data_IF_153541153417
#
_entry.id   IF_153541153417
#
_cell.length_a   1.000
_cell.length_b   1.000
_cell.length_c   1.000
_cell.angle_alpha   90.00
_cell.angle_beta   90.00
_cell.angle_gamma   90.00
#
_symmetry.space_group_name_H-M   'P 1'
#
loop_
_entity.id
_entity.type
_entity.pdbx_description
1 polymer ?
#
# COMPACT_ATOMS: atom_id res chain seq x y z
N UNK A 1 17.78 2.39 2.74
CA UNK A 1 18.44 3.98 2.38
C UNK A 1 17.70 4.73 2.23
N UNK A 2 17.60 5.93 3.34
CA UNK A 2 16.68 7.21 2.87
C UNK A 2 17.30 7.84 1.66
N UNK A 3 16.51 8.71 1.37
CA UNK A 3 16.98 9.30 -0.09
C UNK A 3 16.41 10.51 0.69
N UNK A 4 17.58 11.37 0.87
CA UNK A 4 17.90 12.86 0.69
C UNK A 4 17.56 13.90 -0.03
N UNK A 5 16.63 14.54 -0.54
CA UNK A 5 16.50 15.39 -1.65
C UNK A 5 16.44 17.11 -1.05
N UNK A 6 17.45 17.42 -1.69
CA UNK A 6 17.54 19.16 -0.62
C UNK A 6 16.39 19.92 -0.88
N UNK A 7 16.89 21.31 0.08
CA UNK A 7 15.44 22.33 -0.12
C UNK A 7 15.52 23.21 -1.25
N UNK A 8 14.60 23.23 -1.58
CA UNK A 8 14.04 23.94 -2.69
C UNK A 8 14.47 25.36 -2.87
N UNK A 9 15.00 26.08 -3.87
CA UNK A 9 15.03 27.72 -4.00
C UNK A 9 13.59 28.04 -4.93
N UNK A 10 12.71 28.79 -4.67
CA UNK A 10 11.40 29.21 -5.39
C UNK A 10 11.63 30.11 -6.21
N UNK A 11 12.73 30.04 -7.04
CA UNK A 11 12.48 30.52 -8.45
C UNK A 11 13.10 29.46 -9.80
N UNK A 12 12.80 27.97 -8.99
CA UNK A 12 12.35 27.37 -9.67
C UNK A 12 11.29 26.59 -10.43
N UNK A 13 11.15 26.83 -11.51
CA UNK A 13 9.72 26.76 -12.46
C UNK A 13 9.23 25.04 -12.54
N UNK A 14 9.39 24.38 -11.52
CA UNK A 14 9.03 22.83 -11.51
C UNK A 14 7.75 22.30 -11.95
N UNK A 15 7.55 21.99 -12.66
CA UNK A 15 5.92 21.22 -12.83
C UNK A 15 5.47 20.22 -11.48
N UNK A 16 4.54 20.19 -10.74
CA UNK A 16 4.13 19.48 -9.73
C UNK A 16 4.43 17.86 -10.26
N UNK A 17 5.32 17.05 -9.67
CA UNK A 17 5.57 16.03 -9.38
C UNK A 17 4.41 15.37 -8.74
N UNK A 18 3.21 14.67 -9.71
CA UNK A 18 1.99 13.63 -8.80
C UNK A 18 3.25 12.38 -8.22
N UNK A 19 2.61 12.26 -7.01
CA UNK A 19 2.79 10.55 -6.12
C UNK A 19 1.95 9.95 -6.23
N UNK A 20 1.74 9.07 -6.52
CA UNK A 20 0.38 8.09 -6.92
C UNK A 20 0.47 7.39 -5.03
N UNK A 21 -0.95 6.43 -5.23
CA UNK A 21 -1.22 5.39 -4.15
C UNK A 21 -0.35 4.27 -4.03
N UNK A 22 0.15 4.06 -4.89
CA UNK A 22 0.47 2.32 -5.71
C UNK A 22 2.26 2.86 -5.37
N UNK A 23 3.00 4.36 -5.68
CA UNK A 23 4.08 4.42 -4.88
C UNK A 23 4.65 4.49 -3.89
N UNK A 24 3.51 5.10 -2.71
CA UNK A 24 3.40 5.37 -1.23
C UNK A 24 2.66 4.20 -0.70
N UNK A 25 2.25 2.97 -1.24
CA UNK A 25 1.98 1.60 -0.47
C UNK A 25 2.98 1.09 -0.77
N UNK A 26 3.61 1.05 -1.96
CA UNK A 26 5.05 -0.04 -2.06
C UNK A 26 6.50 0.89 -1.24
N UNK A 27 6.41 1.80 -0.94
CA UNK A 27 7.04 2.78 -0.55
C UNK A 27 7.06 1.92 1.54
N UNK A 28 5.65 1.84 1.73
CA UNK A 28 5.06 1.57 3.28
C UNK A 28 5.57 0.05 3.23
N UNK A 29 5.34 -0.62 2.19
CA UNK A 29 5.61 -2.33 2.12
C UNK A 29 6.71 -2.17 2.06
N UNK A 30 7.75 -1.58 1.43
CA UNK A 30 9.77 -2.22 1.28
C UNK A 30 10.59 -1.17 2.32
N UNK A 31 9.63 -0.32 3.33
CA UNK A 31 10.59 0.15 4.54
C UNK A 31 10.48 -0.34 5.78
N UNK A 32 11.29 -0.29 6.37
CA UNK A 32 11.50 -1.06 7.62
C UNK A 32 11.40 -0.03 8.82
N UNK A 33 10.74 1.31 8.40
CA UNK A 33 10.13 2.47 9.11
C UNK A 33 9.75 3.61 7.82
N UNK A 34 8.49 4.32 8.87
CA UNK A 34 7.70 4.71 7.85
C UNK A 34 8.11 5.96 6.54
N UNK A 35 7.18 6.52 5.90
CA UNK A 35 7.73 6.94 4.61
C UNK A 35 7.74 8.82 5.23
N UNK A 36 8.62 9.53 5.57
CA UNK A 36 8.99 11.44 5.83
C UNK A 36 8.65 11.82 4.21
N UNK A 37 7.49 12.47 3.88
CA UNK A 37 7.45 13.48 2.92
C UNK A 37 8.04 14.44 3.40
N UNK A 38 9.10 15.27 3.18
CA UNK A 38 9.83 16.61 3.24
C UNK A 38 9.20 17.99 1.96
N UNK A 39 8.52 17.36 0.99
CA UNK A 39 8.30 18.52 -0.11
C UNK A 39 6.90 18.50 -0.18
N UNK A 40 5.50 20.03 0.04
CA UNK A 40 4.61 19.87 -0.16
C UNK A 40 4.12 20.61 -1.37
N UNK A 41 5.34 21.52 -1.55
CA UNK A 41 4.73 22.82 -2.63
C UNK A 41 4.76 22.12 -4.17
N UNK A 42 5.23 21.04 -4.14
CA UNK A 42 5.04 20.17 -5.88
C UNK A 42 4.48 19.37 -5.83
N UNK A 43 3.30 18.98 -4.69
CA UNK A 43 2.20 18.08 -4.53
C UNK A 43 1.16 18.57 -5.46
N UNK A 44 0.41 18.07 -5.90
CA UNK A 44 -1.31 18.60 -6.59
C UNK A 44 -2.26 18.19 -5.84
N UNK A 45 -3.36 17.74 -5.64
CA UNK A 45 -4.50 17.88 -4.95
C UNK A 45 -4.69 16.28 -4.60
N UNK A 46 -4.20 15.54 -6.41
CA UNK A 46 -4.18 14.22 -6.07
C UNK A 46 -3.19 13.42 -5.56
N UNK A 47 -1.90 13.67 -5.28
CA UNK A 47 -1.23 13.16 -4.42
C UNK A 47 -1.22 13.61 -3.11
N UNK A 48 -2.48 14.61 -2.39
CA UNK A 48 -2.50 14.68 -1.50
C UNK A 48 -4.12 13.66 -0.90
N UNK A 49 -4.79 13.45 -2.13
CA UNK A 49 -5.99 12.05 -2.31
C UNK A 49 -5.31 11.06 -1.91
N UNK A 50 -4.18 10.66 -2.57
CA UNK A 50 -3.04 9.34 -2.33
C UNK A 50 -2.51 9.24 -1.13
N UNK A 51 -1.95 10.41 -0.12
CA UNK A 51 -1.60 10.29 0.85
C UNK A 51 -2.32 10.22 1.92
N UNK A 52 -3.74 10.49 1.87
CA UNK A 52 -4.85 10.42 3.05
C UNK A 52 -5.32 8.93 2.65
N UNK A 53 -5.22 8.50 1.44
CA UNK A 53 -5.61 7.02 1.51
C UNK A 53 -5.39 6.00 1.88
N UNK A 54 -3.39 6.10 1.69
CA UNK A 54 -2.56 6.04 1.96
C UNK A 54 -2.26 5.57 3.76
N UNK A 55 -2.34 6.79 4.12
CA UNK A 55 -2.11 6.98 5.48
C UNK A 55 -3.35 6.75 6.53
N UNK A 56 -4.45 6.53 5.99
CA UNK A 56 -5.86 5.76 6.77
C UNK A 56 -5.54 4.62 6.87
N UNK A 57 -5.46 4.10 5.72
CA UNK A 57 -4.88 2.07 5.41
C UNK A 57 -3.95 2.23 6.58
N UNK A 58 -2.91 2.32 6.30
CA UNK A 58 -2.05 2.30 7.26
C UNK A 58 -2.28 2.37 8.83
N UNK A 59 -2.73 3.43 8.93
CA UNK A 59 -3.29 3.73 10.15
C UNK A 59 -3.93 2.92 11.23
N UNK A 60 -5.11 2.77 10.56
CA UNK A 60 -6.39 1.38 10.74
C UNK A 60 -5.11 -0.17 11.21
N UNK A 61 -4.51 -0.43 10.38
CA UNK A 61 -3.67 -1.72 10.39
C UNK A 61 -2.33 -1.31 11.01
N UNK A 62 -2.15 -0.87 11.78
CA UNK A 62 -0.42 -0.36 11.88
C UNK A 62 0.72 -1.39 12.37
N UNK A 63 -0.14 -2.89 12.56
CA UNK A 63 0.31 -3.72 13.58
C UNK A 63 1.31 -4.60 11.98
N UNK A 64 0.73 -4.01 10.53
CA UNK A 64 1.17 -4.26 9.80
C UNK A 64 2.27 -3.71 8.66
N UNK A 65 2.69 -2.58 9.52
CA UNK A 65 3.68 -1.59 8.93
C UNK A 65 4.08 -1.34 9.65
N UNK A 66 4.56 -1.33 11.27
CA UNK A 66 4.94 -1.34 12.42
C UNK A 66 6.47 -1.59 12.60
N UNK A 67 7.60 -1.40 12.53
CA UNK A 67 8.94 -2.14 12.50
C UNK A 67 8.95 -3.25 13.56
N UNK A 68 9.10 -4.02 13.53
CA UNK A 68 9.58 -5.30 14.48
C UNK A 68 7.97 -5.57 14.73
N UNK A 69 6.87 -5.54 14.47
CA UNK A 69 5.37 -6.21 14.38
C UNK A 69 4.41 -6.75 13.48
N UNK A 70 5.64 -6.64 12.03
CA UNK A 70 5.18 -7.82 11.06
C UNK A 70 6.27 -8.90 10.75
N UNK A 71 5.67 -9.81 10.10
CA UNK A 71 6.94 -10.47 8.94
C UNK A 71 6.26 -10.54 7.52
N UNK A 72 7.45 -10.42 6.79
CA UNK A 72 7.22 -11.35 4.99
C UNK A 72 6.64 -12.24 5.22
N UNK A 73 5.06 -12.30 4.70
CA UNK A 73 4.59 -13.55 4.71
C UNK A 73 5.20 -14.22 3.38
N UNK A 74 5.51 -15.88 3.38
CA UNK A 74 5.92 -16.21 2.51
C UNK A 74 4.30 -16.42 1.26
N UNK A 75 5.29 -16.82 0.02
CA UNK A 75 4.16 -17.48 -0.96
C UNK A 75 3.29 -18.76 -1.16
N UNK A 76 4.19 -19.15 0.27
CA UNK A 76 3.25 -20.34 1.07
C UNK A 76 2.13 -20.01 1.78
N UNK A 77 1.32 -18.80 1.97
CA UNK A 77 0.27 -18.13 2.54
C UNK A 77 -0.42 -17.45 2.13
N UNK A 78 -0.41 -17.32 0.64
CA UNK A 78 -1.54 -16.27 -0.31
C UNK A 78 -1.21 -17.02 -1.37
N UNK A 79 -1.88 -16.56 -2.79
CA UNK A 79 -1.58 -16.83 -4.05
C UNK A 79 -2.32 -15.11 -4.25
N UNK A 80 -1.19 -15.16 -5.67
CA UNK A 80 -1.67 -13.81 -5.96
C UNK A 80 -1.05 -13.75 -7.79
N UNK A 81 -2.15 -13.06 -8.15
CA UNK A 81 -1.67 -13.16 -9.54
C UNK A 81 -1.56 -11.50 -10.11
N UNK A 82 -1.51 -11.16 -11.65
CA UNK A 82 -1.25 -9.86 -11.74
C UNK A 82 -0.54 -8.56 -11.47
N UNK A 83 -1.32 -8.02 -10.89
CA UNK A 83 -0.40 -6.92 -9.90
C UNK A 83 0.88 -7.19 -9.07
N UNK A 84 1.75 -6.63 -8.82
CA UNK A 84 2.73 -6.87 -7.92
C UNK A 84 1.72 -6.67 -6.57
N UNK A 85 2.43 -7.89 -5.72
CA UNK A 85 1.80 -7.68 -4.14
C UNK A 85 2.69 -7.95 -2.94
N UNK A 86 2.13 -7.87 -2.00
CA UNK A 86 3.30 -7.32 -0.82
C UNK A 86 2.28 -8.22 0.15
N UNK A 87 2.64 -9.02 1.02
CA UNK A 87 2.32 -10.19 1.49
C UNK A 87 3.00 -9.78 3.31
N UNK A 88 1.81 -9.33 4.54
CA UNK A 88 2.60 -9.79 5.47
C UNK A 88 1.79 -10.18 6.72
N UNK A 89 2.43 -10.34 7.83
CA UNK A 89 1.29 -11.25 8.98
C UNK A 89 1.82 -10.64 9.55
N UNK A 90 0.83 -10.62 10.89
CA UNK A 90 1.17 -9.37 12.55
C UNK A 90 1.62 -11.25 13.25
N UNK A 91 1.86 -10.38 14.40
CA UNK A 91 1.91 -11.84 15.53
C UNK A 91 1.26 -11.82 15.65
N UNK A 92 0.09 -11.92 15.95
CA UNK A 92 -1.21 -12.55 15.99
C UNK A 92 -1.64 -14.02 15.04
N UNK A 93 -0.95 -13.75 13.85
CA UNK A 93 -1.01 -14.38 12.50
C UNK A 93 -2.17 -13.61 11.75
N UNK A 94 -2.73 -13.16 11.59
CA UNK A 94 -3.38 -11.78 10.73
C UNK A 94 -2.79 -11.75 9.61
N UNK A 95 -3.35 -11.52 8.37
CA UNK A 95 -2.03 -11.46 6.90
C UNK A 95 -2.85 -10.34 6.47
N UNK A 96 -1.88 -9.33 5.94
CA UNK A 96 -2.26 -8.30 5.31
C UNK A 96 -1.56 -8.57 3.53
N UNK A 97 -2.65 -8.23 2.64
CA UNK A 97 -2.40 -8.30 0.97
C UNK A 97 -2.65 -7.16 0.46
N UNK A 98 -1.34 -6.28 -0.23
CA UNK A 98 -1.79 -5.24 -0.97
C UNK A 98 -1.31 -5.38 -2.22
N UNK A 99 -2.03 -5.17 -3.19
CA UNK A 99 -1.67 -4.88 -4.73
C UNK A 99 -1.16 -3.39 -5.17
N UNK A 100 -0.33 -3.24 -5.68
CA UNK A 100 -0.24 -2.31 -6.32
C UNK A 100 -0.11 -2.05 -7.47
N UNK A 101 -0.70 -0.93 -8.54
CA UNK A 101 -0.28 -0.63 -10.18
C UNK A 101 0.89 -0.09 -10.08
N UNK A 102 1.98 0.04 -10.18
CA UNK A 102 2.83 1.08 -10.50
C UNK A 102 3.08 1.21 -12.44
N UNK A 103 2.31 0.24 -12.86
CA UNK A 103 2.17 0.39 -14.55
C UNK A 103 1.56 1.57 -14.94
N UNK A 104 1.49 1.95 -16.03
CA UNK A 104 0.77 2.79 -17.02
C UNK A 104 -0.66 2.44 -17.59
N UNK A 105 -0.84 1.18 -17.02
CA UNK A 105 -2.13 1.30 -17.63
C UNK A 105 -3.06 0.45 -16.79
N UNK A 106 -4.08 0.07 -17.29
CA UNK A 106 -5.33 -0.82 -15.84
C UNK A 106 -4.55 -2.08 -16.08
N UNK A 107 -4.56 -2.59 -14.68
CA UNK A 107 -3.99 -4.41 -14.31
C UNK A 107 -4.72 -4.99 -13.51
N UNK A 108 -5.37 -5.99 -14.48
CA UNK A 108 -6.12 -7.10 -12.96
C UNK A 108 -5.32 -7.79 -12.19
N UNK A 109 -5.78 -7.54 -11.02
CA UNK A 109 -5.15 -8.51 -9.83
C UNK A 109 -6.17 -9.59 -9.49
N UNK A 110 -5.35 -10.74 -8.82
CA UNK A 110 -6.08 -11.52 -8.23
C UNK A 110 -5.50 -12.11 -7.05
N UNK A 111 -6.23 -12.46 -5.67
CA UNK A 111 -5.25 -13.64 -4.87
C UNK A 111 -6.33 -14.16 -3.75
N UNK A 112 -5.76 -14.54 -3.37
CA UNK A 112 -6.58 -15.71 -1.92
C UNK A 112 -5.30 -15.79 -0.87
N UNK A 113 -6.06 -15.94 -0.34
CA UNK A 113 -5.20 -16.41 1.71
C UNK A 113 -5.42 -18.15 1.89
N UNK A 114 -4.69 -18.49 1.96
CA UNK A 114 -5.02 -19.88 2.13
C UNK A 114 -4.88 -20.44 3.52
N UNK A 115 -5.09 -19.48 4.60
CA UNK A 115 -5.42 -19.28 6.15
C UNK A 115 -6.78 -19.29 6.13
N UNK A 116 -8.03 -19.67 6.65
CA UNK A 116 -9.24 -19.53 6.88
C UNK A 116 -9.66 -18.29 8.25
N UNK A 117 -10.35 -17.51 7.84
CA UNK A 117 -10.55 -16.11 8.05
C UNK A 117 -11.87 -15.07 7.74
N UNK A 118 -11.89 -13.88 8.52
CA UNK A 118 -12.76 -13.33 8.16
C UNK A 118 -11.88 -12.25 7.06
N UNK A 119 -12.32 -11.97 5.61
CA UNK A 119 -11.58 -10.72 4.68
C UNK A 119 -12.06 -9.61 4.71
N UNK A 120 -11.43 -8.02 5.18
CA UNK A 120 -12.01 -6.99 4.92
C UNK A 120 -10.62 -6.39 3.46
N UNK A 121 -11.89 -5.82 3.09
CA UNK A 121 -11.56 -4.78 2.36
C UNK A 121 -10.70 -3.48 3.10
N UNK A 122 -9.50 -3.09 3.17
CA UNK A 122 -9.06 -1.92 3.99
C UNK A 122 -9.16 -0.63 3.20
N UNK A 123 -9.92 -0.40 2.21
CA UNK A 123 -9.90 0.99 1.32
C UNK A 123 -11.88 1.16 1.67
N UNK A 124 -12.37 -0.17 2.01
CA UNK A 124 -14.20 0.14 2.33
C UNK A 124 -14.41 -0.04 3.66
N UNK A 125 -13.52 -0.59 4.58
CA UNK A 125 -13.61 -1.43 5.80
C UNK A 125 -14.43 -2.65 5.98
N UNK A 126 -15.41 -3.00 4.57
CA UNK A 126 -16.23 -4.03 4.29
C UNK A 126 -15.73 -5.31 4.58
N UNK A 127 -16.31 -6.02 4.61
CA UNK A 127 -16.15 -7.75 4.63
C UNK A 127 -16.58 -8.02 3.15
N UNK A 128 -15.73 -9.19 2.81
CA UNK A 128 -15.29 -9.22 1.57
C UNK A 128 -15.24 -11.17 1.66
N UNK A 129 -15.66 -11.82 0.68
CA UNK A 129 -15.16 -13.25 0.39
C UNK A 129 -13.89 -13.07 -0.98
N UNK A 130 -14.24 -11.52 -2.01
CA UNK A 130 -13.56 -11.88 -3.00
C UNK A 130 -12.11 -10.51 -3.29
N UNK A 131 -11.21 -11.28 -3.50
CA UNK A 131 -9.97 -10.32 -3.38
C UNK A 131 -9.68 -10.68 -5.15
N UNK A 132 -10.12 -9.87 -6.10
CA UNK A 132 -10.07 -9.30 -7.33
C UNK A 132 -10.72 -8.00 -7.79
N UNK A 133 -9.74 -7.71 -8.67
CA UNK A 133 -10.05 -6.61 -9.53
C UNK A 133 -9.43 -6.09 -11.01
N UNK A 134 -9.65 -4.49 -11.08
CA UNK A 134 -8.68 -3.92 -12.04
C UNK A 134 -8.30 -2.40 -11.44
N UNK A 135 -7.06 -2.66 -11.70
CA UNK A 135 -6.61 -1.11 -10.57
C UNK A 135 -5.98 -0.25 -12.03
N UNK A 136 -6.75 1.07 -11.76
CA UNK A 136 -6.38 1.93 -12.50
C UNK A 136 -4.35 2.33 -12.11
N UNK A 137 -3.85 2.97 -13.21
CA UNK A 137 -2.57 2.97 -13.18
C UNK A 137 -2.01 4.00 -11.40
N UNK A 138 -1.06 3.78 -11.30
CA UNK A 138 -0.79 4.38 -9.25
C UNK A 138 -1.96 3.75 -8.18
N UNK A 139 -3.06 3.15 -8.72
CA UNK A 139 -3.72 2.62 -7.71
C UNK A 139 -3.28 1.42 -6.70
N UNK A 140 -4.02 1.42 -5.68
CA UNK A 140 -3.96 0.15 -4.89
C UNK A 140 -5.39 -0.45 -4.53
N UNK A 141 -5.04 -1.81 -4.11
CA UNK A 141 -6.17 -2.93 -3.47
C UNK A 141 -5.57 -3.35 -2.26
N UNK A 142 -6.04 -3.28 -1.11
CA UNK A 142 -5.90 -3.98 0.27
C UNK A 142 -6.91 -4.93 1.03
N UNK A 143 -6.36 -6.01 0.95
CA UNK A 143 -7.43 -6.51 1.92
C UNK A 143 -6.17 -7.58 3.36
N UNK A 144 -6.93 -7.48 4.56
CA UNK A 144 -6.69 -8.42 5.19
C UNK A 144 -7.33 -9.48 5.83
N UNK A 145 -6.91 -10.38 6.45
CA UNK A 145 -7.64 -11.34 6.91
C UNK A 145 -7.37 -11.62 8.29
N UNK A 146 -8.08 -11.76 8.98
CA UNK A 146 -7.92 -11.58 10.63
C UNK A 146 -8.68 -12.91 10.67
N UNK A 147 -7.57 -13.66 11.31
CA UNK A 147 -7.82 -15.07 12.16
C UNK A 147 -9.02 -15.37 13.18
N UNK A 148 -9.39 -16.13 12.76
CA UNK A 148 -10.07 -16.59 14.65
C UNK A 148 -9.55 -16.85 15.53
#
# INVERSE_FOLDING_TARGET
MGVIANPYMVSSRMSPTFISAAELMCAMCDSSGGILIYNYPTLDARSFSAQALVSRIVAENEQFFAPGQYELASDGTAQTQGCEAFLRADQDGNMLMAFVNLSRRKTAFSGDFKKQGRIFNCRTGEETTRISGILAPGDIAVYKLQAN
#
